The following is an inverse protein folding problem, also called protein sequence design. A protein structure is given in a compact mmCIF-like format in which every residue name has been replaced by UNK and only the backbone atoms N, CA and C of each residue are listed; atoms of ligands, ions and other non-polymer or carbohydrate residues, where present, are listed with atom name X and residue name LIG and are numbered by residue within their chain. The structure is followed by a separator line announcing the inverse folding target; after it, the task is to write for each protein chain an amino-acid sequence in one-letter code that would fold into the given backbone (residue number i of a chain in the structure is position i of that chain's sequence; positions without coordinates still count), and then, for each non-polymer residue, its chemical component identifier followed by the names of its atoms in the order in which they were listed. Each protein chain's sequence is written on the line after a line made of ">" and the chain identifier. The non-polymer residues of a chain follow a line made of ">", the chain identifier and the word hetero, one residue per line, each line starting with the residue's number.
data_IF_841430315218
#
_entry.id   IF_841430315218
#
_cell.length_a   1.000
_cell.length_b   1.000
_cell.length_c   1.000
_cell.angle_alpha   90.00
_cell.angle_beta   90.00
_cell.angle_gamma   90.00
#
_symmetry.space_group_name_H-M   'P 1'
#
loop_
_entity.id
_entity.type
_entity.pdbx_description
1 polymer ?
#
# COMPACT_ATOMS: atom_id res chain seq x y z
N UNK A 1 14.62 -15.72 25.28
CA UNK A 1 13.97 -14.16 25.67
C UNK A 1 13.02 -13.77 23.95
N UNK A 2 12.02 -13.24 24.47
CA UNK A 2 11.73 -12.82 22.84
C UNK A 2 11.86 -11.97 22.56
N UNK A 3 12.85 -12.45 21.15
CA UNK A 3 13.13 -11.71 20.04
C UNK A 3 11.60 -10.55 19.95
N UNK A 4 11.67 -8.99 19.82
CA UNK A 4 10.80 -8.17 19.46
C UNK A 4 10.51 -8.40 18.01
N UNK A 5 9.77 -9.29 17.80
CA UNK A 5 8.96 -9.29 16.39
C UNK A 5 8.68 -7.98 16.49
N UNK A 6 9.10 -6.99 15.40
CA UNK A 6 8.14 -6.12 14.81
C UNK A 6 7.10 -6.66 14.62
N UNK A 7 5.83 -6.25 15.29
CA UNK A 7 4.45 -6.32 15.40
C UNK A 7 3.69 -5.75 13.49
N UNK A 8 3.67 -6.39 13.00
CA UNK A 8 2.93 -6.66 11.48
C UNK A 8 1.67 -6.47 11.79
N UNK A 9 1.31 -4.65 11.21
CA UNK A 9 -0.31 -4.75 11.26
C UNK A 9 -0.45 -4.55 9.55
N UNK A 10 -2.30 -5.13 10.04
CA UNK A 10 -3.01 -4.48 8.65
C UNK A 10 -3.89 -3.42 9.17
N UNK A 11 -3.67 -2.01 8.19
CA UNK A 11 -4.70 -1.23 8.40
C UNK A 11 -5.80 -0.65 7.03
N UNK A 12 -6.94 -0.04 7.48
CA UNK A 12 -7.62 0.21 6.41
C UNK A 12 -8.19 2.22 6.58
N UNK A 13 -7.98 2.65 5.49
CA UNK A 13 -8.38 4.44 5.62
C UNK A 13 -9.71 4.39 5.12
N UNK A 14 -10.67 4.05 5.44
CA UNK A 14 -12.14 4.71 4.68
C UNK A 14 -13.36 5.31 5.23
N UNK A 15 -13.93 5.91 4.66
CA UNK A 15 -15.34 6.44 5.30
C UNK A 15 -14.84 7.57 5.95
N UNK A 16 -14.14 8.29 5.61
CA UNK A 16 -13.33 9.45 5.99
C UNK A 16 -13.52 10.73 5.81
N UNK A 17 -13.64 12.43 6.38
CA UNK A 17 -13.44 13.33 5.80
C UNK A 17 -12.17 13.68 5.89
N UNK A 18 -10.79 12.49 6.47
CA UNK A 18 -9.84 13.04 6.66
C UNK A 18 -8.94 13.21 5.34
N UNK A 19 -9.17 12.78 4.26
CA UNK A 19 -8.97 12.56 2.83
C UNK A 19 -9.71 13.39 2.23
N UNK A 20 -8.92 14.31 1.13
CA UNK A 20 -9.86 15.23 0.30
C UNK A 20 -9.58 13.99 -0.87
N UNK A 21 -8.27 13.47 -1.44
CA UNK A 21 -7.39 13.05 -2.31
C UNK A 21 -7.04 11.17 -2.35
N UNK A 22 -8.06 10.35 -2.20
CA UNK A 22 -7.81 9.11 -1.73
C UNK A 22 -7.18 8.49 -2.80
N UNK A 23 -5.87 7.85 -2.40
CA UNK A 23 -4.91 6.52 -3.35
C UNK A 23 -3.92 7.78 -4.02
N UNK A 24 -4.28 9.11 -3.53
CA UNK A 24 -2.65 9.95 -3.96
C UNK A 24 -1.79 9.40 -3.22
N UNK A 25 -0.38 8.83 -3.72
CA UNK A 25 0.50 8.19 -3.00
C UNK A 25 1.59 9.08 -2.32
N UNK A 26 1.71 10.78 -3.10
CA UNK A 26 2.39 11.51 -2.59
C UNK A 26 1.77 11.68 -0.84
N UNK A 27 0.51 11.44 -0.49
CA UNK A 27 0.23 11.45 0.59
C UNK A 27 0.49 10.35 1.58
N UNK A 28 0.10 9.12 0.86
CA UNK A 28 0.30 7.91 1.92
C UNK A 28 1.35 7.90 2.43
N UNK A 29 2.75 8.35 1.43
CA UNK A 29 4.00 7.88 1.60
C UNK A 29 4.40 9.66 2.63
N UNK A 30 3.68 10.05 2.56
CA UNK A 30 3.68 11.04 3.28
C UNK A 30 3.49 10.74 5.10
N UNK A 31 2.08 10.34 5.07
CA UNK A 31 1.32 9.97 6.26
C UNK A 31 2.16 8.61 6.91
N UNK A 32 3.41 7.59 6.25
CA UNK A 32 3.86 6.69 6.59
C UNK A 32 5.31 7.11 6.88
N UNK A 33 5.58 8.45 6.39
CA UNK A 33 6.94 8.78 6.66
C UNK A 33 8.23 8.05 6.34
N UNK A 34 7.62 7.32 5.26
CA UNK A 34 8.43 6.35 4.36
C UNK A 34 8.93 6.70 3.31
N UNK A 35 10.08 6.95 2.95
CA UNK A 35 11.21 7.66 1.33
C UNK A 35 10.12 6.22 0.27
N UNK A 36 9.66 6.60 -0.76
CA UNK A 36 9.50 5.84 -2.04
C UNK A 36 11.29 5.06 -2.41
N UNK A 37 12.05 6.38 -2.03
CA UNK A 37 13.17 5.67 -2.60
C UNK A 37 13.88 4.56 -2.10
N UNK A 38 13.31 4.05 -0.68
CA UNK A 38 13.87 3.03 0.03
C UNK A 38 13.88 1.71 -0.14
N UNK A 39 13.03 1.60 -1.33
CA UNK A 39 12.12 0.31 -1.95
C UNK A 39 12.51 0.20 -3.28
N UNK A 40 12.65 -1.33 -3.70
CA UNK A 40 12.07 -1.31 -5.10
C UNK A 40 10.51 -1.97 -5.23
N UNK A 41 10.01 -1.68 -5.70
CA UNK A 41 8.08 -1.32 -5.92
C UNK A 41 7.87 -2.28 -7.57
N UNK A 42 6.96 -3.64 -7.04
CA UNK A 42 6.59 -4.02 -7.54
C UNK A 42 4.74 -3.74 -7.71
N UNK A 43 4.34 -3.22 -9.03
CA UNK A 43 3.09 -2.09 -9.14
C UNK A 43 2.13 -2.88 -9.90
N UNK A 44 0.97 -3.88 -9.76
CA UNK A 44 0.28 -4.16 -9.90
C UNK A 44 -1.69 -3.83 -10.18
N UNK A 45 -2.33 -4.63 -10.84
CA UNK A 45 -3.82 -4.19 -10.73
C UNK A 45 -4.13 -2.60 -11.30
N UNK A 46 -3.26 -1.62 -11.68
CA UNK A 46 -3.48 -0.65 -12.00
C UNK A 46 -4.35 -0.04 -12.63
N UNK A 47 -5.36 0.87 -12.54
CA UNK A 47 -6.72 1.48 -13.05
C UNK A 47 -6.51 3.18 -12.65
N UNK A 48 -6.09 4.07 -13.42
CA UNK A 48 -5.82 5.74 -12.64
C UNK A 48 -6.87 6.32 -13.40
N UNK A 49 -6.65 7.82 -12.62
CA UNK A 49 -7.64 8.66 -13.08
C UNK A 49 -7.29 9.15 -14.53
N UNK A 50 -6.92 8.20 -15.68
CA UNK A 50 -6.39 9.01 -16.78
C UNK A 50 -4.73 9.05 -17.26
N UNK A 51 -3.77 8.73 -16.01
CA UNK A 51 -2.43 8.44 -15.94
C UNK A 51 -1.93 6.96 -16.64
N UNK A 52 -0.77 7.08 -16.97
CA UNK A 52 -0.57 5.64 -17.85
C UNK A 52 0.75 5.30 -17.05
N UNK A 53 0.53 4.41 -16.13
CA UNK A 53 1.91 3.70 -15.17
C UNK A 53 1.52 2.10 -15.67
N UNK A 54 2.96 1.50 -15.64
CA UNK A 54 3.50 0.56 -16.18
C UNK A 54 3.38 -0.74 -15.03
N UNK A 55 2.72 -1.75 -15.35
CA UNK A 55 2.98 -3.00 -14.46
C UNK A 55 3.98 -3.47 -14.54
N UNK A 56 4.28 -3.83 -13.37
CA UNK A 56 5.78 -4.50 -13.26
C UNK A 56 6.79 -3.73 -11.76
N UNK A 57 7.69 -3.98 -11.81
CA UNK A 57 8.87 -3.31 -11.31
C UNK A 57 8.77 -1.92 -11.52
N UNK A 58 9.33 -1.40 -10.21
CA UNK A 58 9.98 0.16 -10.29
C UNK A 58 10.81 -0.08 -9.30
N UNK A 59 11.94 0.86 -9.98
CA UNK A 59 12.69 1.60 -9.09
C UNK A 59 11.96 2.40 -8.15
N UNK A 60 12.34 2.95 -6.86
CA UNK A 60 11.85 3.52 -5.99
C UNK A 60 12.47 5.25 -6.74
N UNK A 61 13.18 5.59 -7.07
CA UNK A 61 13.24 6.40 -7.33
C UNK A 61 12.20 6.98 -8.84
N UNK A 62 12.55 6.09 -9.75
CA UNK A 62 11.21 6.19 -10.59
C UNK A 62 9.74 6.12 -10.53
N UNK A 63 9.55 5.24 -9.53
CA UNK A 63 8.06 5.55 -8.71
C UNK A 63 7.95 6.92 -8.32
N UNK A 64 9.08 7.28 -7.40
CA UNK A 64 8.69 8.86 -6.76
C UNK A 64 8.32 9.98 -8.20
N UNK A 65 9.34 9.61 -8.83
CA UNK A 65 9.52 10.72 -10.40
C UNK A 65 8.15 11.03 -10.37
N UNK A 66 7.63 9.50 -11.10
CA UNK A 66 5.49 9.74 -11.68
C UNK A 66 4.85 10.36 -10.52
N UNK A 67 4.75 9.59 -9.35
CA UNK A 67 3.94 10.04 -8.12
C UNK A 67 4.45 12.04 -7.70
N UNK A 68 5.60 12.35 -7.67
CA UNK A 68 5.69 13.58 -7.64
C UNK A 68 5.26 14.60 -8.89
N UNK A 69 5.32 14.25 -9.86
CA UNK A 69 5.06 15.14 -11.16
C UNK A 69 3.78 14.99 -11.72
N UNK A 70 2.84 14.18 -11.02
CA UNK A 70 1.41 14.29 -11.29
C UNK A 70 0.60 13.70 -10.23
N UNK A 71 -0.49 14.29 -10.53
CA UNK A 71 -1.60 14.04 -9.61
C UNK A 71 -2.89 13.00 -9.70
N UNK A 72 -1.83 11.84 -9.80
CA UNK A 72 -2.21 11.01 -10.02
C UNK A 72 -3.28 9.99 -8.57
N UNK A 73 -4.56 9.24 -8.88
CA UNK A 73 -5.26 8.75 -7.87
C UNK A 73 -5.65 7.11 -9.02
N UNK A 74 -5.08 6.45 -7.84
CA UNK A 74 -5.18 5.12 -8.44
C UNK A 74 -6.11 4.68 -7.90
N UNK A 75 -7.25 4.44 -9.15
CA UNK A 75 -8.70 3.94 -8.33
C UNK A 75 -8.71 2.25 -8.02
N UNK A 76 -7.41 1.57 -8.57
CA UNK A 76 -7.55 0.27 -8.01
C UNK A 76 -5.83 0.05 -8.39
N UNK A 77 -5.13 -0.09 -7.32
CA UNK A 77 -3.31 -0.99 -7.52
C UNK A 77 -3.20 -1.55 -6.11
N UNK A 78 -2.15 -2.47 -6.34
CA UNK A 78 -1.36 -3.13 -5.33
C UNK A 78 0.10 -2.65 -5.54
N UNK A 79 0.66 -2.02 -4.59
CA UNK A 79 2.03 -1.25 -4.50
C UNK A 79 2.63 -2.29 -3.42
N UNK A 80 3.51 -3.35 -3.82
CA UNK A 80 4.51 -4.26 -3.13
C UNK A 80 5.72 -3.53 -2.84
N UNK A 81 6.13 -3.16 -1.10
CA UNK A 81 7.48 -2.95 -1.43
C UNK A 81 8.81 -3.89 -0.90
N UNK A 82 9.82 -3.65 -1.65
CA UNK A 82 10.38 -4.66 -1.41
C UNK A 82 12.03 -4.57 -1.35
N UNK A 83 13.09 -4.46 -0.91
CA UNK A 83 14.37 -3.91 -0.35
C UNK A 83 15.10 -3.97 -1.67
N UNK A 84 15.99 -2.53 -1.78
CA UNK A 84 16.51 -2.35 -3.07
C UNK A 84 17.09 -3.84 -3.12
N UNK A 85 17.24 -4.50 -4.64
CA UNK A 85 17.45 -5.27 -5.75
C UNK A 85 17.05 -6.68 -5.12
N UNK A 86 16.21 -6.61 -4.56
CA UNK A 86 15.39 -8.05 -4.47
C UNK A 86 14.24 -8.10 -5.42
N UNK A 87 14.82 -8.00 -6.99
CA UNK A 87 13.37 -8.28 -7.56
C UNK A 87 13.90 -9.91 -8.15
N UNK A 88 12.66 -10.59 -8.82
CA UNK A 88 12.45 -11.53 -9.15
C UNK A 88 11.34 -11.94 -10.06
N UNK A 89 11.04 -13.00 -10.94
CA UNK A 89 10.14 -13.24 -11.90
C UNK A 89 8.42 -13.62 -10.94
N UNK A 90 7.65 -12.35 -11.17
CA UNK A 90 6.31 -12.69 -10.51
C UNK A 90 5.39 -13.51 -11.33
N UNK A 91 4.90 -14.46 -10.82
CA UNK A 91 3.75 -15.54 -11.45
C UNK A 91 2.81 -15.33 -11.09
N UNK A 92 2.59 -14.64 -9.95
CA UNK A 92 1.19 -14.78 -8.98
C UNK A 92 1.10 -13.11 -9.29
N UNK A 93 0.10 -12.60 -10.24
CA UNK A 93 0.32 -11.15 -10.13
C UNK A 93 -0.77 -10.88 -8.86
N UNK A 94 0.05 -9.60 -7.94
CA UNK A 94 -1.77 -9.23 -6.71
C UNK A 94 -2.32 -8.23 -7.48
N UNK A 95 -3.73 -8.52 -6.91
CA UNK A 95 -4.53 -7.83 -7.13
C UNK A 95 -5.80 -7.51 -6.43
N UNK A 96 -6.32 -6.75 -6.08
CA UNK A 96 -7.08 -5.93 -5.44
C UNK A 96 -8.43 -5.69 -5.49
N UNK A 97 -9.13 -5.40 -7.05
CA UNK A 97 -10.32 -5.65 -7.76
C UNK A 97 -10.77 -7.05 -7.38
N UNK A 98 -12.07 -7.01 -6.79
CA UNK A 98 -12.52 -8.47 -6.94
C UNK A 98 -11.56 -9.73 -6.22
N UNK A 99 -11.31 -9.08 -5.33
CA UNK A 99 -10.26 -9.91 -4.51
C UNK A 99 -11.04 -9.78 -2.85
N UNK A 100 -11.43 -11.04 -2.66
CA UNK A 100 -12.11 -10.83 -1.38
C UNK A 100 -11.54 -11.20 -0.15
N UNK A 101 -10.04 -11.61 -0.11
CA UNK A 101 -9.63 -12.17 0.78
C UNK A 101 -9.13 -10.97 1.61
N UNK A 102 -9.38 -9.14 1.26
CA UNK A 102 -8.72 -8.02 2.15
C UNK A 102 -10.32 -7.85 2.85
N UNK A 103 -11.59 -8.68 2.62
CA UNK A 103 -12.66 -8.11 3.19
C UNK A 103 -13.15 -9.37 4.03
N UNK A 104 -12.49 -10.64 4.15
CA UNK A 104 -12.91 -11.55 4.80
C UNK A 104 -12.61 -11.54 6.29
N UNK A 105 -11.41 -10.92 6.91
CA UNK A 105 -11.20 -10.88 8.32
C UNK A 105 -10.05 -11.57 8.85
N UNK A 106 -9.56 -12.16 7.48
CA UNK A 106 -8.13 -13.04 7.27
C UNK A 106 -7.22 -11.66 7.91
N UNK A 107 -6.22 -12.63 8.54
CA UNK A 107 -4.44 -11.60 9.00
C UNK A 107 -3.69 -12.10 7.76
N UNK A 108 -4.26 -11.01 7.11
CA UNK A 108 -3.54 -10.85 5.16
C UNK A 108 -1.38 -10.72 5.88
N UNK A 109 -0.75 -11.44 4.88
CA UNK A 109 0.22 -11.37 4.80
C UNK A 109 0.13 -10.14 3.26
N UNK A 110 1.04 -9.67 2.41
CA UNK A 110 1.59 -9.26 1.39
C UNK A 110 1.14 -10.85 0.49
N UNK A 111 0.92 -10.20 -0.66
CA UNK A 111 0.62 -11.38 -1.63
C UNK A 111 2.08 -11.70 -2.43
N UNK A 112 2.58 -10.83 -2.64
CA UNK A 112 4.11 -11.61 -2.94
C UNK A 112 5.05 -11.68 -1.90
N UNK A 113 5.63 -12.90 -1.74
CA UNK A 113 7.08 -13.21 -0.90
C UNK A 113 7.90 -12.41 -0.72
N UNK A 114 8.49 -12.12 0.35
CA UNK A 114 9.54 -11.20 0.31
C UNK A 114 8.84 -10.13 0.40
N UNK A 115 7.44 -9.40 0.00
CA UNK A 115 7.28 -8.20 0.11
C UNK A 115 7.55 -7.53 1.71
N UNK A 116 8.02 -6.55 2.25
CA UNK A 116 8.36 -5.86 3.38
C UNK A 116 7.35 -5.49 3.20
N UNK A 117 6.25 -4.79 2.62
CA UNK A 117 5.00 -4.19 3.01
C UNK A 117 3.87 -4.28 1.75
N UNK A 118 2.69 -3.75 2.04
CA UNK A 118 2.19 -3.70 0.52
C UNK A 118 0.80 -2.24 0.98
N UNK A 119 0.84 -1.54 -0.18
CA UNK A 119 -0.30 -0.63 -0.04
C UNK A 119 -1.40 -0.77 -1.07
N UNK A 120 -2.58 -1.55 -0.93
CA UNK A 120 -3.90 -1.78 -1.68
C UNK A 120 -4.65 -0.57 -1.77
N UNK A 121 -4.94 0.30 -3.44
CA UNK A 121 -5.95 1.14 -3.38
C UNK A 121 -7.31 0.48 -3.88
N UNK A 122 -8.21 0.92 -3.28
CA UNK A 122 -9.62 0.03 -3.14
C UNK A 122 -10.77 1.35 -3.59
N UNK A 123 -11.26 1.51 -5.05
CA UNK A 123 -12.35 1.79 -5.78
C UNK A 123 -12.39 3.53 -5.50
N UNK A 124 -11.23 4.07 -5.39
CA UNK A 124 -10.75 5.47 -5.40
C UNK A 124 -11.29 6.08 -3.74
N UNK A 125 -11.78 4.64 -3.38
CA UNK A 125 -12.23 5.45 -1.52
C UNK A 125 -11.92 4.51 -0.53
N UNK A 126 -10.58 3.41 -0.94
CA UNK A 126 -10.12 3.16 1.06
C UNK A 126 -8.60 2.74 0.46
N UNK A 127 -7.70 3.00 1.67
CA UNK A 127 -6.33 2.82 1.29
C UNK A 127 -6.12 1.49 2.13
N UNK A 128 -5.30 0.78 1.72
CA UNK A 128 -5.02 -0.75 2.57
C UNK A 128 -3.78 -0.81 2.65
N UNK A 129 -3.08 -0.70 3.83
CA UNK A 129 -2.14 -1.30 4.38
C UNK A 129 -1.82 -2.77 5.04
N UNK A 130 -0.50 -3.69 4.45
CA UNK A 130 -0.69 -5.22 4.70
C UNK A 130 0.77 -5.28 5.51
N UNK A 131 1.01 -5.61 6.41
CA UNK A 131 2.10 -5.81 6.52
C UNK A 131 3.17 -4.75 7.46
N UNK A 132 2.44 -3.53 7.61
CA UNK A 132 3.02 -2.42 8.04
C UNK A 132 3.63 -2.52 9.52
N UNK A 133 5.17 -1.73 9.91
CA UNK A 133 5.30 -2.23 11.52
C UNK A 133 4.76 -1.06 11.82
N UNK A 134 5.37 -1.34 13.47
CA UNK A 134 4.77 -0.29 14.48
C UNK A 134 5.03 1.20 13.88
N UNK A 135 6.11 1.72 13.61
CA UNK A 135 6.26 2.91 13.39
C UNK A 135 5.81 3.47 12.28
N UNK A 136 5.12 2.60 11.18
CA UNK A 136 4.75 3.66 10.48
C UNK A 136 3.25 3.05 10.55
N UNK A 137 2.31 2.40 11.33
CA UNK A 137 1.30 2.44 11.91
C UNK A 137 0.94 3.46 12.51
N UNK A 138 1.94 3.64 13.55
CA UNK A 138 1.28 5.27 14.13
C UNK A 138 1.76 6.25 13.74
N UNK A 139 2.21 6.74 12.38
CA UNK A 139 2.57 7.26 12.03
C UNK A 139 1.41 7.80 11.17
N UNK A 140 1.29 6.57 9.97
CA UNK A 140 -0.21 6.69 9.58
C UNK A 140 -1.41 7.03 10.27
N UNK A 141 -1.45 6.44 11.60
CA UNK A 141 -2.55 6.45 12.29
C UNK A 141 -2.55 8.05 13.11
N UNK A 142 -1.40 8.57 13.07
CA UNK A 142 -1.14 10.07 13.55
C UNK A 142 -1.71 11.29 12.57
N UNK A 143 -1.60 10.45 11.31
CA UNK A 143 -2.00 11.69 9.96
C UNK A 143 -3.47 11.20 9.93
N UNK A 144 -4.31 10.17 10.08
CA UNK A 144 -5.24 9.80 9.90
C UNK A 144 -6.03 9.21 11.38
N UNK A 145 -6.54 9.78 11.96
CA UNK A 145 -7.07 9.18 12.94
C UNK A 145 -8.25 7.82 12.88
N UNK A 146 -9.07 8.18 11.79
CA UNK A 146 -9.40 7.77 11.36
C UNK A 146 -9.57 6.30 11.03
N UNK A 147 -8.15 5.80 10.98
CA UNK A 147 -7.59 4.13 10.61
C UNK A 147 -7.75 3.53 11.44
N UNK A 148 -8.14 1.98 11.14
CA UNK A 148 -8.61 1.19 11.93
C UNK A 148 -8.09 -0.04 11.54
N UNK A 149 -8.15 -1.54 12.36
CA UNK A 149 -7.08 -2.62 11.72
C UNK A 149 -8.59 -2.54 10.64
N UNK A 150 -8.03 -3.80 9.83
CA UNK A 150 -8.27 -4.40 8.47
C UNK A 150 -9.55 -5.00 8.82
N UNK A 151 -9.43 -5.96 9.90
CA UNK A 151 -10.21 -7.11 10.27
C UNK A 151 -11.66 -6.16 10.46
N UNK A 152 -11.77 -5.16 11.37
CA UNK A 152 -13.14 -4.50 11.70
C UNK A 152 -13.61 -3.82 10.22
N UNK A 153 -13.03 -3.96 9.16
CA UNK A 153 -13.80 -3.66 8.29
C UNK A 153 -14.58 -4.74 7.47
N UNK A 154 -14.18 -6.30 8.04
CA UNK A 154 -14.68 -7.41 6.91
C UNK A 154 -15.84 -6.98 7.06
N UNK A 155 -16.62 -7.99 5.98
CA UNK A 155 -17.86 -8.04 5.42
C UNK A 155 -18.10 -8.64 3.77
#
# INVERSE_FOLDING_TARGET
>A
PSVNKSKHMNLILENTEQVKFFTNMKEVFCALKNDCCDYDWYVSDIETNGYSVAEGWHSGSGLEEIILNNDIQFIWAVFSAFPIGYKFKVNEIPYIEDNPEYWNGSDLTPQLEGAVFEIACWDSSATILIGVNSEQATNFKSAYTDTIELKYAAR
#
